data_IF_253747234690
#
_entry.id   IF_253747234690
#
_cell.length_a   1.000
_cell.length_b   1.000
_cell.length_c   1.000
_cell.angle_alpha   90.00
_cell.angle_beta   90.00
_cell.angle_gamma   90.00
#
_symmetry.space_group_name_H-M   'P 1'
#
loop_
_entity.id
_entity.type
_entity.pdbx_description
1 polymer ?
#
# COMPACT_ATOMS: atom_id res chain seq x y z
N UNK A 1 15.78 10.00 -0.56
CA UNK A 1 15.73 9.24 -1.87
C UNK A 1 14.26 8.46 -2.06
N UNK A 2 14.22 8.70 -3.23
CA UNK A 2 13.36 7.53 -3.82
C UNK A 2 13.09 6.14 -3.61
N UNK A 3 12.64 5.02 -2.87
CA UNK A 3 13.12 3.61 -3.56
C UNK A 3 12.26 3.28 -4.55
N UNK A 4 10.92 3.93 -4.83
CA UNK A 4 10.29 3.50 -6.07
C UNK A 4 10.47 4.40 -7.42
N UNK A 5 11.59 4.27 -7.77
CA UNK A 5 12.46 5.01 -8.62
C UNK A 5 11.96 4.29 -10.08
N UNK A 6 11.76 2.96 -10.32
CA UNK A 6 11.55 2.34 -11.23
C UNK A 6 10.28 2.43 -11.45
N UNK A 7 9.77 1.64 -12.85
CA UNK A 7 8.55 1.97 -13.15
C UNK A 7 7.34 1.49 -12.01
N UNK A 8 6.94 2.29 -11.47
CA UNK A 8 5.79 2.40 -10.90
C UNK A 8 4.40 2.63 -11.48
N UNK A 9 4.41 2.37 -12.59
CA UNK A 9 2.95 3.16 -13.09
C UNK A 9 1.92 1.71 -13.15
N UNK A 10 2.09 0.76 -12.25
CA UNK A 10 1.42 -0.12 -11.45
C UNK A 10 0.61 0.16 -10.19
N UNK A 11 1.74 0.55 -9.34
CA UNK A 11 1.53 1.39 -8.21
C UNK A 11 0.55 2.29 -8.16
N UNK A 12 1.09 3.28 -9.47
CA UNK A 12 -0.36 4.44 -9.69
C UNK A 12 -1.24 4.51 -9.90
N UNK A 13 -1.02 3.34 -10.99
CA UNK A 13 -2.58 2.55 -11.53
C UNK A 13 -3.19 1.96 -10.41
N UNK A 14 -3.10 1.26 -9.65
CA UNK A 14 -3.71 1.05 -8.41
C UNK A 14 -4.58 1.67 -7.16
N UNK A 15 -3.36 2.70 -6.87
CA UNK A 15 -3.68 4.01 -6.35
C UNK A 15 -4.94 4.65 -7.05
N UNK A 16 -5.14 5.12 -7.98
CA UNK A 16 -5.69 5.80 -8.69
C UNK A 16 -7.45 5.31 -8.84
N UNK A 17 -7.18 3.64 -8.67
CA UNK A 17 -8.24 2.78 -8.81
C UNK A 17 -9.02 3.16 -7.68
N UNK A 18 -7.96 2.61 -6.23
CA UNK A 18 -8.43 2.96 -4.32
C UNK A 18 -8.91 4.53 -4.41
N UNK A 19 -8.57 5.18 -5.17
CA UNK A 19 -9.24 6.57 -4.96
C UNK A 19 -10.71 6.58 -5.60
N UNK A 20 -10.57 6.20 -6.99
CA UNK A 20 -11.93 6.02 -7.15
C UNK A 20 -13.27 5.46 -6.26
N UNK A 21 -12.38 4.50 -5.66
CA UNK A 21 -13.30 3.44 -5.04
C UNK A 21 -13.59 4.22 -3.77
N UNK A 22 -12.47 5.01 -3.08
CA UNK A 22 -13.17 5.55 -2.09
C UNK A 22 -14.58 6.68 -2.50
N UNK A 23 -14.29 7.75 -3.59
CA UNK A 23 -15.00 8.63 -4.16
C UNK A 23 -16.58 7.98 -4.34
N UNK A 24 -16.26 6.21 -4.75
CA UNK A 24 -17.66 5.90 -4.29
C UNK A 24 -18.56 5.83 -3.34
N UNK A 25 -17.48 5.31 -2.21
CA UNK A 25 -18.36 4.98 -0.79
C UNK A 25 -19.04 7.32 -0.46
N UNK A 26 -17.65 7.73 -0.66
CA UNK A 26 -18.70 9.11 -0.67
C UNK A 26 -19.67 9.21 -1.33
N UNK A 27 -19.83 8.90 -2.44
CA UNK A 27 -21.46 9.33 -2.94
C UNK A 27 -22.40 8.37 -2.73
N UNK A 28 -21.70 6.93 -1.93
CA UNK A 28 -22.97 6.20 -1.41
C UNK A 28 -23.61 6.85 -0.21
N UNK A 29 -22.74 7.46 0.25
CA UNK A 29 -22.96 8.39 1.95
C UNK A 29 -23.83 9.38 1.44
N UNK A 30 -23.64 9.94 0.53
CA UNK A 30 -24.31 11.28 0.08
C UNK A 30 -25.77 10.99 -0.40
N UNK A 31 -25.88 9.85 -1.07
CA UNK A 31 -26.82 9.20 -1.54
C UNK A 31 -28.18 8.50 -0.16
N UNK A 32 -27.65 8.29 0.91
CA UNK A 32 -28.10 7.95 2.04
C UNK A 32 -27.77 6.24 1.81
N UNK A 33 -27.27 5.16 0.77
CA UNK A 33 -26.96 3.83 0.82
C UNK A 33 -27.19 3.21 2.27
N UNK A 34 -27.63 2.51 2.17
CA UNK A 34 -27.84 1.65 3.37
C UNK A 34 -26.39 1.38 3.97
N UNK A 35 -26.38 1.00 5.16
CA UNK A 35 -24.97 0.61 5.91
C UNK A 35 -24.49 -1.00 5.33
N UNK A 36 -25.12 -1.78 4.99
CA UNK A 36 -24.77 -2.82 4.50
C UNK A 36 -23.86 -2.82 3.38
N UNK A 37 -24.37 -1.95 2.25
CA UNK A 37 -23.63 -1.45 1.13
C UNK A 37 -22.34 -0.66 1.40
N UNK A 38 -22.31 0.42 2.12
CA UNK A 38 -21.22 0.78 2.44
C UNK A 38 -20.53 0.29 2.74
N UNK A 39 -20.59 -0.66 3.73
CA UNK A 39 -19.37 -1.91 5.04
C UNK A 39 -18.77 -2.48 3.69
N UNK A 40 -19.87 -2.74 2.61
CA UNK A 40 -19.13 -3.62 1.59
C UNK A 40 -17.66 -2.95 0.79
N UNK A 41 -18.46 -1.81 0.53
CA UNK A 41 -17.51 -0.74 -0.32
C UNK A 41 -16.46 -0.60 0.49
N UNK A 42 -16.04 -0.05 1.79
CA UNK A 42 -14.66 -0.25 2.70
C UNK A 42 -14.30 -1.48 2.99
N UNK A 43 -14.65 -2.40 2.91
CA UNK A 43 -13.99 -3.96 3.30
C UNK A 43 -13.87 -4.12 1.73
N UNK A 44 -13.67 -3.63 0.26
CA UNK A 44 -13.30 -3.75 -1.02
C UNK A 44 -11.79 -2.68 -1.02
N UNK A 45 -12.11 -1.71 -0.39
CA UNK A 45 -10.81 -0.71 -0.19
C UNK A 45 -10.15 -1.19 0.52
N UNK A 46 -10.53 -1.63 1.94
CA UNK A 46 -9.50 -2.47 2.75
C UNK A 46 -8.35 -3.61 1.84
N UNK A 47 -8.99 -4.61 0.91
CA UNK A 47 -8.13 -5.34 0.22
C UNK A 47 -7.27 -4.63 -0.49
N UNK A 48 -7.79 -4.02 -1.47
CA UNK A 48 -6.88 -2.75 -1.86
C UNK A 48 -6.25 -2.56 -1.89
N UNK A 49 -5.95 -1.44 -0.57
CA UNK A 49 -4.88 -1.73 0.22
C UNK A 49 -4.28 -2.22 0.88
N UNK A 50 -4.59 -3.57 1.07
CA UNK A 50 -3.94 -4.40 1.85
C UNK A 50 -2.78 -4.69 0.51
N UNK A 51 -3.40 -4.70 -0.65
CA UNK A 51 -2.69 -5.43 -2.21
C UNK A 51 -1.59 -4.19 -2.49
N UNK A 52 -2.11 -2.85 -2.35
CA UNK A 52 -0.74 -1.96 -2.55
C UNK A 52 0.24 -2.07 -0.93
N UNK A 53 0.01 -2.21 -0.01
CA UNK A 53 0.93 -2.48 0.75
C UNK A 53 1.96 -3.67 0.30
N UNK A 54 2.01 -4.39 0.27
CA UNK A 54 2.03 -5.74 -0.20
C UNK A 54 3.03 -5.40 -1.07
N UNK A 55 2.49 -4.91 -2.18
CA UNK A 55 3.36 -4.45 -3.51
C UNK A 55 4.70 -3.98 -2.94
N UNK A 56 4.43 -2.40 -2.15
CA UNK A 56 5.58 -1.96 -1.91
C UNK A 56 6.69 -2.52 -0.85
N UNK A 57 5.95 -3.24 0.54
CA UNK A 57 6.72 -3.96 1.08
C UNK A 57 7.73 -4.56 0.59
N UNK A 58 7.10 -5.56 -1.03
CA UNK A 58 8.15 -6.19 -1.88
C UNK A 58 9.22 -5.95 -2.07
N UNK A 59 8.85 -4.49 -2.58
CA UNK A 59 9.25 -3.46 -3.61
C UNK A 59 10.92 -3.20 -2.40
N UNK A 60 10.60 -2.88 -1.33
CA UNK A 60 11.35 -2.66 -0.52
C UNK A 60 12.73 -3.71 -0.13
N UNK A 61 11.73 -4.51 0.13
CA UNK A 61 12.52 -5.90 0.24
C UNK A 61 13.81 -6.37 -0.65
N UNK A 62 13.54 -6.05 -2.05
CA UNK A 62 13.86 -6.15 -2.96
C UNK A 62 15.39 -5.45 -3.26
N UNK A 63 14.98 -4.00 -2.91
CA UNK A 63 15.87 -3.05 -3.50
C UNK A 63 16.64 -3.03 -2.39
N UNK A 64 16.35 -2.87 -1.29
CA UNK A 64 16.94 -2.44 0.07
C UNK A 64 17.89 -3.73 0.89
N UNK A 65 17.27 -4.94 0.65
CA UNK A 65 17.65 -6.24 1.14
C UNK A 65 18.70 -7.10 0.20
N UNK A 66 17.57 -7.18 -0.67
CA UNK A 66 18.39 -8.44 -1.58
C UNK A 66 19.14 -7.96 -2.61
N UNK A 67 19.23 -6.84 -3.49
CA UNK A 67 19.82 -6.17 -4.46
C UNK A 67 20.55 -4.92 -3.11
N UNK A 68 20.92 -5.12 -2.38
CA UNK A 68 21.63 -3.83 -1.58
C UNK A 68 23.32 -3.83 -1.52
N UNK A 69 23.49 -2.98 -1.90
CA UNK A 69 24.95 -2.62 -2.17
C UNK A 69 25.93 -3.22 -1.47
N UNK A 70 25.63 -2.91 -0.49
CA UNK A 70 27.02 -3.82 0.61
C UNK A 70 26.25 -3.64 1.86
N UNK A 71 26.91 -4.41 2.95
CA UNK A 71 26.68 -4.95 4.02
C UNK A 71 25.49 -3.94 4.82
N UNK A 72 26.02 -2.50 5.20
CA UNK A 72 25.38 -2.03 5.82
C UNK A 72 24.06 -1.58 5.33
N UNK A 73 24.32 -0.76 3.61
CA UNK A 73 23.01 -0.74 3.57
C UNK A 73 21.74 -1.91 3.45
N UNK A 74 22.11 -3.31 3.69
CA UNK A 74 21.68 -4.22 3.80
C UNK A 74 20.86 -4.30 4.86
N UNK A 75 21.59 -3.67 6.05
CA UNK A 75 21.10 -3.71 7.40
C UNK A 75 20.07 -2.96 7.95
N UNK A 76 20.79 -1.58 7.06
CA UNK A 76 19.86 -0.49 6.99
C UNK A 76 18.59 -0.57 6.44
N UNK A 77 18.27 -1.46 5.71
CA UNK A 77 17.14 -1.82 4.73
C UNK A 77 16.26 -3.05 5.52
N UNK A 78 16.88 -3.42 6.31
CA UNK A 78 16.31 -4.89 7.05
C UNK A 78 15.75 -4.24 8.11
N UNK A 79 16.21 -3.01 9.06
CA UNK A 79 16.15 -2.17 9.94
C UNK A 79 14.97 -1.93 9.20
N UNK A 80 14.58 -0.98 8.23
CA UNK A 80 13.36 0.27 7.87
C UNK A 80 12.26 -0.71 7.64
N UNK A 81 12.84 -2.07 7.47
CA UNK A 81 11.63 -3.06 7.61
C UNK A 81 11.06 -3.44 9.03
N UNK A 82 11.98 -3.89 9.73
CA UNK A 82 11.38 -4.00 11.12
C UNK A 82 10.55 -2.86 11.53
N UNK A 83 10.95 -1.73 11.51
CA UNK A 83 10.16 -0.76 11.80
C UNK A 83 8.72 -0.35 11.23
N UNK A 84 8.96 -0.67 9.90
CA UNK A 84 7.50 -0.84 9.30
C UNK A 84 6.51 -1.83 9.58
N UNK A 85 7.07 -3.13 10.23
CA UNK A 85 6.44 -4.06 10.72
C UNK A 85 5.59 -3.70 11.87
N UNK A 86 6.49 -3.30 12.78
CA UNK A 86 5.87 -2.87 13.82
C UNK A 86 5.02 -1.67 13.82
N UNK A 87 4.82 -0.97 12.97
CA UNK A 87 3.82 -0.17 12.79
C UNK A 87 2.39 -0.70 11.97
N UNK A 88 2.97 -1.63 11.10
CA UNK A 88 1.95 -2.39 10.61
C UNK A 88 1.22 -3.40 11.51
N UNK A 89 2.06 -4.41 11.84
CA UNK A 89 1.14 -5.44 12.55
C UNK A 89 0.84 -5.06 14.20
N UNK A 90 0.74 -4.00 14.28
CA UNK A 90 0.54 -3.22 15.54
C UNK A 90 -1.10 -3.29 15.99
#
# INVERSE_FOLDING_TARGET
>A
MSHLTRDNSKLIARLRRIKGQVEGVERALEKGADCTEVLRQIASIRGAMTGLTNEVLEEHLRSHVVEASDETAREQGAEDMIQILKTYLK
#
